data_IF_488150926512
#
_entry.id   IF_488150926512
#
_cell.length_a   1.000
_cell.length_b   1.000
_cell.length_c   1.000
_cell.angle_alpha   90.00
_cell.angle_beta   90.00
_cell.angle_gamma   90.00
#
_symmetry.space_group_name_H-M   'P 1'
#
loop_
_entity.id
_entity.type
_entity.pdbx_description
1 polymer ?
#
# COMPACT_ATOMS: atom_id res chain seq x y z
N UNK A 1 -11.76 9.36 5.11
CA UNK A 1 -10.69 9.21 4.25
C UNK A 1 -10.20 10.55 3.67
N UNK A 2 -9.00 10.57 3.28
CA UNK A 2 -8.32 11.85 2.96
C UNK A 2 -8.64 12.71 1.47
N UNK A 3 -9.66 11.47 0.50
CA UNK A 3 -10.08 12.40 -0.55
C UNK A 3 -11.46 12.60 -0.18
N UNK A 4 -12.05 12.60 0.57
CA UNK A 4 -13.72 13.30 1.32
C UNK A 4 -13.34 14.37 2.18
N UNK A 5 -12.30 14.16 2.87
CA UNK A 5 -11.96 15.49 3.37
C UNK A 5 -11.49 16.50 2.54
N UNK A 6 -10.42 16.33 1.46
CA UNK A 6 -10.31 17.43 0.59
C UNK A 6 -11.09 17.73 -0.66
N UNK A 7 -11.87 16.58 -0.76
CA UNK A 7 -13.23 17.41 -1.44
C UNK A 7 -14.46 18.42 -0.97
N UNK A 8 -14.43 17.68 0.52
CA UNK A 8 -15.36 18.69 0.99
C UNK A 8 -14.65 20.06 1.46
N UNK A 9 -13.07 19.97 1.87
CA UNK A 9 -12.59 21.68 1.60
C UNK A 9 -12.63 22.24 0.95
N UNK A 10 -12.48 21.36 -0.68
CA UNK A 10 -12.26 22.23 -1.86
C UNK A 10 -13.72 22.93 -2.48
N UNK A 11 -14.85 22.35 -1.74
CA UNK A 11 -16.48 22.79 -1.91
C UNK A 11 -16.78 23.78 -1.04
N UNK A 12 -16.07 23.89 0.08
CA UNK A 12 -16.13 25.27 1.13
C UNK A 12 -14.95 26.16 0.84
N UNK A 13 -14.16 26.19 0.22
CA UNK A 13 -13.45 26.61 -0.06
C UNK A 13 -14.01 27.45 -1.73
N UNK A 14 -14.16 27.18 -2.15
CA UNK A 14 -14.37 27.58 -3.54
C UNK A 14 -15.76 28.34 -3.49
N UNK A 15 -16.72 27.93 -2.45
CA UNK A 15 -18.13 28.26 -1.97
C UNK A 15 -17.62 30.06 -1.78
N UNK A 16 -16.65 30.04 -0.84
CA UNK A 16 -16.18 31.19 -0.10
C UNK A 16 -15.51 31.96 -1.22
N UNK A 17 -14.99 31.92 -2.50
CA UNK A 17 -14.26 32.27 -3.74
C UNK A 17 -12.68 32.21 -3.18
N UNK A 18 -12.31 30.94 -2.57
CA UNK A 18 -10.87 30.85 -2.56
C UNK A 18 -10.49 29.82 -3.70
N UNK A 19 -9.89 30.32 -4.70
CA UNK A 19 -9.48 29.55 -5.83
C UNK A 19 -8.15 28.31 -5.26
N UNK A 20 -9.05 26.91 -4.60
CA UNK A 20 -8.23 25.82 -4.00
C UNK A 20 -8.49 24.37 -5.28
N UNK A 21 -7.61 23.54 -5.47
CA UNK A 21 -7.94 22.42 -6.17
C UNK A 21 -7.13 21.34 -4.97
N UNK A 22 -7.15 19.96 -5.88
CA UNK A 22 -6.92 18.88 -4.99
C UNK A 22 -5.78 17.84 -5.85
N UNK A 23 -4.53 18.20 -5.08
CA UNK A 23 -3.55 17.46 -5.77
C UNK A 23 -3.35 15.85 -4.73
N UNK A 24 -2.80 15.25 -5.68
CA UNK A 24 -2.65 14.03 -4.95
C UNK A 24 -1.28 13.07 -5.21
N UNK A 25 -1.10 12.20 -4.76
CA UNK A 25 -0.19 11.02 -5.00
C UNK A 25 -0.97 9.69 -5.15
N UNK A 26 -0.92 9.02 -6.07
CA UNK A 26 -1.68 7.62 -7.32
C UNK A 26 -1.28 6.50 -5.86
N UNK A 27 -0.12 6.47 -5.70
CA UNK A 27 1.12 5.73 -4.65
C UNK A 27 1.68 5.54 -4.78
N UNK A 28 2.26 6.17 -3.10
CA UNK A 28 3.59 6.20 -2.19
C UNK A 28 4.64 5.38 -3.11
N UNK A 29 5.63 5.54 -3.11
CA UNK A 29 7.15 4.91 -3.55
C UNK A 29 7.49 3.59 -2.74
N UNK A 30 7.01 4.12 -1.18
CA UNK A 30 7.30 3.20 -0.29
C UNK A 30 6.54 3.23 0.79
N UNK A 31 5.18 2.68 0.46
CA UNK A 31 3.84 2.65 0.94
C UNK A 31 2.52 2.27 0.29
N UNK A 32 1.75 1.84 0.79
CA UNK A 32 0.65 0.97 0.50
C UNK A 32 -0.48 2.00 -0.25
N UNK A 33 -0.07 2.89 -0.08
CA UNK A 33 -2.08 3.24 -0.36
C UNK A 33 -1.26 5.58 -0.91
N UNK A 34 -2.21 5.71 -1.40
CA UNK A 34 -2.08 7.18 -2.02
C UNK A 34 -2.10 8.30 -0.97
N UNK A 35 -2.58 9.46 -1.49
CA UNK A 35 -2.90 10.53 -0.52
C UNK A 35 -3.47 11.65 -1.48
N UNK A 36 -4.18 12.26 -0.97
CA UNK A 36 -5.14 13.38 -1.57
C UNK A 36 -5.02 14.59 -0.82
N UNK A 37 -4.38 16.04 -1.09
CA UNK A 37 -4.34 17.14 -0.02
C UNK A 37 -5.40 18.10 -0.41
N UNK A 38 -5.30 19.37 -0.03
CA UNK A 38 -5.58 20.96 -1.26
C UNK A 38 -4.51 21.74 -1.43
N UNK A 39 -4.52 22.42 -2.54
CA UNK A 39 -3.75 23.63 -3.03
C UNK A 39 -4.44 25.01 -3.07
N UNK A 40 -4.25 25.70 -2.46
CA UNK A 40 -4.34 26.89 -2.96
C UNK A 40 -3.51 27.54 -3.94
N UNK A 41 -4.46 28.09 -4.64
CA UNK A 41 -3.65 28.89 -6.33
C UNK A 41 -4.05 30.52 -6.00
N UNK A 42 -2.92 31.24 -5.67
CA UNK A 42 -2.81 32.50 -5.35
C UNK A 42 -1.66 33.50 -6.37
N UNK A 43 -1.75 34.18 -7.46
CA UNK A 43 -1.22 35.00 -8.65
C UNK A 43 -0.26 33.97 -8.97
N UNK A 44 -0.45 32.76 -9.43
CA UNK A 44 -0.15 31.75 -10.32
C UNK A 44 0.94 30.90 -9.17
N UNK A 45 1.01 31.16 -7.90
CA UNK A 45 1.79 30.24 -6.91
C UNK A 45 0.69 29.55 -6.21
N UNK A 46 1.59 28.48 -6.00
CA UNK A 46 0.82 27.15 -5.26
C UNK A 46 1.06 27.02 -3.91
N UNK A 47 0.24 27.30 -2.62
CA UNK A 47 0.30 26.73 -1.52
C UNK A 47 -0.32 25.29 -1.24
N UNK A 48 -0.16 24.58 -1.26
CA UNK A 48 -0.46 22.67 -0.33
C UNK A 48 -0.59 22.75 0.78
N UNK A 49 -1.92 22.26 1.02
CA UNK A 49 -2.12 22.23 2.40
C UNK A 49 -2.87 20.81 2.91
N UNK A 50 -2.80 20.81 4.34
CA UNK A 50 -3.63 19.30 4.45
C UNK A 50 -5.43 20.20 5.54
N UNK A 51 -5.90 19.59 4.85
CA UNK A 51 -7.36 20.06 5.30
C UNK A 51 -7.46 19.27 6.52
N UNK A 52 -8.01 19.96 7.93
CA UNK A 52 -8.48 19.46 9.15
C UNK A 52 -7.38 18.73 9.85
N UNK A 53 -6.16 19.43 9.38
CA UNK A 53 -4.96 18.96 10.50
C UNK A 53 -4.44 20.28 11.29
N UNK A 54 -4.09 19.77 12.67
CA UNK A 54 -3.58 20.56 13.70
C UNK A 54 -2.52 21.23 13.11
N UNK A 55 -2.67 22.31 13.68
CA UNK A 55 -1.30 23.46 13.07
C UNK A 55 0.41 22.87 13.65
N UNK A 56 -0.03 21.96 14.68
CA UNK A 56 2.01 21.42 14.71
C UNK A 56 2.00 20.07 14.69
N UNK A 57 1.15 19.33 13.55
CA UNK A 57 0.89 17.84 12.67
C UNK A 57 1.32 18.53 11.03
N UNK A 58 0.71 19.89 10.46
CA UNK A 58 0.75 19.59 9.17
C UNK A 58 1.69 20.41 8.98
N UNK A 59 2.92 20.00 8.36
CA UNK A 59 4.15 21.13 7.68
C UNK A 59 4.31 20.23 6.34
N UNK A 60 3.64 20.88 5.34
CA UNK A 60 4.06 20.51 4.43
C UNK A 60 5.24 20.51 4.08
N UNK A 61 6.46 20.86 4.39
CA UNK A 61 8.13 20.78 4.02
C UNK A 61 8.27 19.70 4.62
N UNK A 62 8.02 18.89 5.87
CA UNK A 62 8.18 17.83 6.33
C UNK A 62 8.00 16.39 5.23
N UNK A 63 6.32 16.47 4.72
CA UNK A 63 5.93 15.28 3.99
C UNK A 63 6.08 15.25 3.07
N UNK A 64 6.35 16.25 2.23
CA UNK A 64 6.85 16.31 0.61
C UNK A 64 8.53 16.67 0.57
N UNK A 65 8.73 17.20 1.27
CA UNK A 65 10.32 17.37 1.04
C UNK A 65 11.41 16.52 1.25
N UNK A 66 10.77 15.07 1.36
CA UNK A 66 11.76 13.81 1.88
C UNK A 66 12.33 14.39 3.48
N UNK A 67 11.75 15.33 4.53
CA UNK A 67 12.21 15.19 5.47
C UNK A 67 11.37 14.29 6.31
N UNK A 68 12.05 12.90 6.90
CA UNK A 68 10.94 12.52 7.87
C UNK A 68 10.91 12.88 9.27
N UNK A 69 9.70 12.70 9.87
CA UNK A 69 9.50 13.61 10.97
C UNK A 69 9.55 12.38 11.89
N UNK A 70 9.13 11.32 11.38
CA UNK A 70 9.27 9.58 12.04
C UNK A 70 10.49 8.54 11.95
N UNK A 71 11.21 8.64 12.37
CA UNK A 71 12.57 7.94 12.56
C UNK A 71 12.50 6.98 11.68
N UNK A 72 11.23 5.99 12.42
CA UNK A 72 10.93 4.80 12.00
C UNK A 72 9.54 4.25 11.23
N UNK A 73 9.15 5.71 10.45
CA UNK A 73 8.37 5.53 9.50
C UNK A 73 9.33 5.95 7.94
N UNK A 74 10.24 6.06 8.10
CA UNK A 74 11.31 6.45 7.29
C UNK A 74 10.43 7.56 6.38
N UNK A 75 11.10 8.46 5.08
CA UNK A 75 11.05 9.34 4.37
C UNK A 75 9.64 8.88 3.26
N UNK A 76 8.88 9.44 3.22
CA UNK A 76 7.57 9.89 2.09
C UNK A 76 8.08 10.02 0.73
N UNK A 77 7.93 8.90 -0.05
CA UNK A 77 8.47 8.80 -1.73
C UNK A 77 7.19 9.09 -2.69
N UNK A 78 7.71 10.25 -3.46
CA UNK A 78 6.71 10.73 -4.20
C UNK A 78 6.95 10.43 -5.61
N UNK A 79 6.42 9.26 -6.12
CA UNK A 79 7.15 8.73 -7.56
C UNK A 79 6.62 9.89 -8.64
N UNK A 80 4.98 10.48 -8.19
CA UNK A 80 4.47 11.49 -9.28
C UNK A 80 3.36 12.16 -8.36
N UNK A 81 3.30 13.19 -8.49
CA UNK A 81 2.01 14.20 -7.93
C UNK A 81 1.30 14.58 -9.52
N UNK A 82 -0.05 14.63 -9.20
CA UNK A 82 -1.66 14.93 -10.21
C UNK A 82 -2.24 15.76 -9.52
N UNK A 83 -2.73 17.21 -9.90
CA UNK A 83 -3.55 17.75 -9.96
C UNK A 83 -5.17 18.00 -10.37
N UNK A 84 -6.07 17.94 -9.71
CA UNK A 84 -7.43 17.83 -10.42
C UNK A 84 -7.72 19.26 -11.14
N UNK A 85 -7.76 19.43 -12.22
CA UNK A 85 -8.23 20.60 -13.53
C UNK A 85 -9.41 20.43 -14.04
N UNK A 86 -9.94 21.49 -13.96
CA UNK A 86 -11.08 22.46 -14.83
C UNK A 86 -11.03 22.40 -16.09
N UNK A 87 -9.37 21.73 -16.58
CA UNK A 87 -8.98 21.45 -18.33
C UNK A 87 -9.33 20.26 -18.57
N UNK A 88 -9.59 19.87 -19.53
CA UNK A 88 -9.21 18.85 -20.34
C UNK A 88 -8.05 18.82 -20.66
N UNK A 89 -7.36 17.74 -20.61
CA UNK A 89 -6.06 17.74 -20.73
C UNK A 89 -5.72 16.10 -21.75
N UNK A 90 -5.88 16.65 -23.24
CA UNK A 90 -6.12 15.89 -24.41
C UNK A 90 -4.88 15.15 -24.56
N UNK A 91 -3.64 14.26 -23.52
CA UNK A 91 -2.59 13.82 -23.66
C UNK A 91 -2.72 12.40 -22.99
N UNK A 92 -1.75 11.76 -23.59
CA UNK A 92 -1.45 10.37 -23.38
C UNK A 92 -2.36 9.18 -23.62
N UNK A 93 -2.41 7.98 -23.28
CA UNK A 93 -2.75 6.55 -23.79
C UNK A 93 -4.66 7.06 -24.40
N UNK A 94 -5.24 7.67 -23.44
CA UNK A 94 -6.95 7.85 -23.80
C UNK A 94 -6.84 9.19 -24.71
N UNK A 95 -6.36 9.77 -25.04
CA UNK A 95 -6.34 10.37 -26.51
C UNK A 95 -5.74 9.51 -27.41
N UNK A 96 -4.98 8.60 -27.56
CA UNK A 96 -4.65 7.68 -28.45
C UNK A 96 -5.80 7.15 -29.18
N UNK A 97 -6.35 6.90 -30.66
CA UNK A 97 -7.73 6.59 -31.11
C UNK A 97 -6.96 5.12 -31.43
N UNK A 98 -5.78 4.46 -31.22
CA UNK A 98 -5.06 3.50 -31.44
C UNK A 98 -5.15 2.53 -30.20
N UNK A 99 -5.27 2.93 -28.81
CA UNK A 99 -4.89 2.36 -28.14
C UNK A 99 -6.53 1.74 -27.70
N UNK A 100 -5.90 0.60 -27.11
CA UNK A 100 -7.68 -0.37 -26.82
C UNK A 100 -7.86 0.47 -24.99
N UNK A 101 -9.39 0.59 -24.33
CA UNK A 101 -9.15 1.06 -23.03
C UNK A 101 -9.17 0.24 -22.40
N UNK A 102 -9.03 -1.45 -22.72
CA UNK A 102 -9.03 -2.10 -21.88
C UNK A 102 -7.56 -2.28 -21.14
N UNK A 103 -6.72 -1.67 -22.33
CA UNK A 103 -5.33 -1.73 -21.79
C UNK A 103 -4.70 -0.45 -21.57
N UNK A 104 -5.45 0.68 -20.92
CA UNK A 104 -5.25 1.69 -20.28
C UNK A 104 -5.26 1.61 -18.98
N UNK A 105 -5.07 1.98 -17.66
CA UNK A 105 -5.35 1.93 -16.28
C UNK A 105 -6.25 3.29 -15.95
N UNK A 106 -7.39 2.90 -15.16
CA UNK A 106 -7.92 3.94 -14.64
C UNK A 106 -7.53 5.17 -13.92
N UNK A 107 -6.28 5.55 -13.50
CA UNK A 107 -5.14 6.75 -13.40
C UNK A 107 -5.56 7.41 -14.59
N UNK A 108 -5.19 6.56 -15.81
CA UNK A 108 -4.92 7.56 -17.15
C UNK A 108 -5.74 7.65 -18.16
N UNK A 109 -7.16 6.85 -17.52
CA UNK A 109 -8.79 7.40 -18.81
C UNK A 109 -9.16 8.73 -17.75
N UNK A 110 -8.50 9.42 -16.56
CA UNK A 110 -8.90 10.99 -16.43
C UNK A 110 -8.35 11.87 -16.94
N UNK A 111 -9.12 12.54 -18.04
CA UNK A 111 -8.49 14.26 -18.10
C UNK A 111 -8.68 14.84 -17.66
N UNK A 112 -9.27 14.51 -16.38
CA UNK A 112 -9.30 15.97 -15.70
C UNK A 112 -8.09 16.45 -14.78
N UNK A 113 -6.90 15.92 -15.19
CA UNK A 113 -5.95 16.20 -14.46
C UNK A 113 -4.61 16.12 -15.40
N UNK A 114 -3.77 17.21 -14.29
CA UNK A 114 -2.40 17.35 -15.22
C UNK A 114 -1.41 16.94 -13.85
N UNK A 115 0.05 16.41 -13.97
CA UNK A 115 0.85 16.24 -13.82
C UNK A 115 1.59 17.83 -13.17
N UNK A 116 1.78 17.78 -11.79
CA UNK A 116 2.51 18.65 -11.16
C UNK A 116 3.42 18.62 -10.25
N UNK A 117 4.86 17.44 -10.82
CA UNK A 117 5.26 16.84 -9.87
C UNK A 117 6.72 17.96 -9.42
N UNK A 118 6.88 18.32 -10.49
CA UNK A 118 8.19 19.32 -10.44
C UNK A 118 7.56 20.53 -9.34
N UNK A 119 6.47 20.91 -9.01
CA UNK A 119 6.57 21.73 -7.96
C UNK A 119 6.75 21.46 -6.85
N UNK A 120 7.13 19.78 -6.56
CA UNK A 120 6.73 19.05 -5.19
C UNK A 120 8.39 18.84 -5.08
N UNK A 121 9.54 18.37 -5.89
CA UNK A 121 10.52 17.78 -6.00
C UNK A 121 11.08 17.65 -7.17
N UNK A 122 12.51 17.68 -7.62
CA UNK A 122 13.06 17.84 -8.57
C UNK A 122 12.90 16.08 -8.96
N UNK A 123 12.21 16.30 -10.61
CA UNK A 123 12.31 15.19 -11.04
C UNK A 123 13.20 14.73 -11.85
N UNK A 124 12.89 13.71 -12.56
CA UNK A 124 13.97 13.27 -13.82
C UNK A 124 12.88 12.04 -14.51
N UNK A 125 13.70 12.29 -16.15
CA UNK A 125 13.07 11.72 -16.73
C UNK A 125 13.66 10.33 -17.30
N UNK A 126 13.19 9.21 -17.10
CA UNK A 126 14.20 8.08 -17.39
C UNK A 126 13.41 7.43 -18.76
N UNK A 127 14.42 6.95 -19.69
CA UNK A 127 14.49 6.32 -20.60
C UNK A 127 14.62 4.76 -20.33
N UNK A 128 13.65 4.09 -20.81
CA UNK A 128 14.58 2.30 -20.16
C UNK A 128 13.81 1.67 -21.91
N UNK A 129 14.55 0.56 -22.24
CA UNK A 129 14.62 -0.13 -23.04
C UNK A 129 13.86 -1.66 -22.71
N UNK A 130 12.98 -1.66 -23.70
CA UNK A 130 11.65 -2.97 -23.09
C UNK A 130 12.26 -3.98 -23.73
N UNK A 131 12.51 -4.86 -23.06
CA UNK A 131 13.33 -6.06 -22.56
C UNK A 131 12.40 -7.30 -23.35
N UNK A 132 11.24 -7.20 -22.89
CA UNK A 132 10.00 -8.41 -22.80
C UNK A 132 9.55 -8.02 -24.66
N UNK A 133 8.61 -8.99 -24.99
CA UNK A 133 7.74 -9.24 -26.29
C UNK A 133 6.86 -8.48 -26.23
N UNK A 134 6.45 -7.07 -27.50
CA UNK A 134 5.75 -5.94 -27.08
C UNK A 134 4.45 -6.98 -27.38
N UNK A 135 3.49 -6.76 -26.58
CA UNK A 135 1.97 -7.02 -26.79
C UNK A 135 1.64 -6.48 -28.25
N UNK A 136 0.59 -7.24 -29.14
CA UNK A 136 0.04 -6.48 -30.16
C UNK A 136 -0.65 -5.10 -29.68
N UNK A 137 -1.34 -4.53 -30.58
CA UNK A 137 -2.16 -3.23 -30.31
C UNK A 137 -1.97 -2.57 -28.82
N UNK A 138 -0.22 -2.71 -28.75
CA UNK A 138 0.05 -1.59 -27.10
C UNK A 138 1.32 -0.84 -28.16
N UNK A 139 0.61 0.42 -27.70
CA UNK A 139 1.30 1.87 -27.87
C UNK A 139 1.94 2.59 -26.78
N UNK A 140 1.61 2.07 -25.42
CA UNK A 140 2.04 2.64 -23.94
C UNK A 140 2.57 1.70 -23.31
N UNK A 141 4.00 1.76 -22.63
CA UNK A 141 4.03 1.36 -21.04
C UNK A 141 3.98 2.01 -20.22
N UNK A 142 3.61 1.46 -19.38
CA UNK A 142 3.35 2.48 -17.97
C UNK A 142 4.82 1.87 -16.64
N UNK A 143 4.78 2.47 -16.04
CA UNK A 143 6.07 2.41 -15.12
C UNK A 143 5.35 3.05 -13.54
N UNK A 144 5.22 1.51 -13.08
CA UNK A 144 4.34 1.37 -11.76
C UNK A 144 5.49 1.42 -10.26
N UNK A 145 4.69 1.69 -9.02
CA UNK A 145 5.29 1.24 -8.12
C UNK A 145 4.45 0.09 -7.17
N UNK A 146 5.06 -0.49 -6.24
CA UNK A 146 4.86 -1.64 -5.87
C UNK A 146 4.12 -1.62 -4.33
N UNK A 147 2.66 -2.16 -4.31
CA UNK A 147 1.84 -1.71 -3.34
C UNK A 147 1.82 -3.28 -2.70
N UNK A 148 2.78 -3.00 -0.77
CA UNK A 148 3.22 -4.07 -0.46
C UNK A 148 1.52 -5.13 0.39
N UNK A 149 0.57 -3.93 0.65
CA UNK A 149 -0.37 -4.53 1.45
C UNK A 149 -1.69 -5.39 0.32
N UNK A 150 -1.70 -5.14 -1.31
CA UNK A 150 -2.38 -6.19 -2.37
C UNK A 150 -1.04 -6.53 -3.24
N UNK A 151 -0.03 -6.41 -3.01
CA UNK A 151 1.29 -7.79 -3.70
C UNK A 151 1.24 -7.21 -5.32
N UNK A 152 1.02 -6.01 -5.69
CA UNK A 152 0.62 -5.72 -6.75
C UNK A 152 1.02 -4.61 -7.03
N UNK A 153 1.61 -4.21 -8.33
CA UNK A 153 2.15 -3.30 -9.17
C UNK A 153 0.81 -2.31 -9.87
N UNK A 154 1.30 -0.55 -9.19
CA UNK A 154 -0.07 0.19 -9.53
C UNK A 154 1.01 1.13 -10.36
N UNK A 155 0.35 1.46 -12.16
CA UNK A 155 0.63 2.66 -12.51
C UNK A 155 0.53 3.44 -11.93
N UNK A 156 1.77 4.24 -12.47
CA UNK A 156 1.87 5.60 -11.65
C UNK A 156 1.99 6.60 -13.05
N UNK A 157 3.48 6.40 -14.03
CA UNK A 157 3.09 7.07 -15.35
C UNK A 157 3.21 6.42 -16.55
N UNK A 158 2.91 6.93 -17.48
CA UNK A 158 2.77 6.04 -18.89
C UNK A 158 3.93 6.93 -19.71
N UNK A 159 4.38 6.23 -21.14
CA UNK A 159 5.33 6.48 -22.08
C UNK A 159 4.72 6.23 -22.95
N UNK A 160 5.06 6.68 -24.40
CA UNK A 160 4.71 6.14 -25.88
C UNK A 160 5.85 5.19 -26.04
N UNK A 161 5.06 4.48 -26.76
CA UNK A 161 6.61 3.26 -27.19
C UNK A 161 7.50 3.94 -28.34
N UNK A 162 8.27 3.79 -28.28
CA UNK A 162 8.65 4.18 -29.87
C UNK A 162 10.19 3.06 -29.89
N UNK A 163 10.52 2.32 -30.99
CA UNK A 163 11.08 1.51 -31.27
C UNK A 163 11.99 0.71 -29.98
N UNK A 164 11.23 -0.05 -29.44
CA UNK A 164 11.23 -0.36 -27.97
C UNK A 164 12.27 0.34 -26.75
N UNK A 165 12.07 1.20 -27.06
CA UNK A 165 12.33 2.51 -26.07
C UNK A 165 11.27 2.94 -25.49
N UNK A 166 10.99 3.39 -24.12
CA UNK A 166 10.10 4.17 -23.72
C UNK A 166 10.75 5.05 -22.49
N UNK A 167 10.31 6.24 -22.70
CA UNK A 167 10.61 7.79 -21.96
C UNK A 167 9.19 7.74 -21.13
N UNK A 168 9.58 7.73 -19.64
CA UNK A 168 8.38 8.60 -18.45
C UNK A 168 9.14 9.85 -18.00
N UNK A 169 8.32 10.97 -18.14
CA UNK A 169 8.37 12.06 -18.02
C UNK A 169 8.66 11.97 -16.28
N UNK A 170 9.36 13.10 -15.88
CA UNK A 170 9.44 13.84 -14.73
C UNK A 170 8.88 12.87 -13.63
N UNK A 171 9.86 12.00 -13.06
CA UNK A 171 9.70 11.27 -12.02
C UNK A 171 10.28 11.12 -10.90
N UNK A 172 9.93 10.57 -9.61
CA UNK A 172 10.07 10.75 -8.43
C UNK A 172 11.37 10.45 -8.15
N UNK A 173 12.81 10.42 -7.63
CA UNK A 173 13.67 9.56 -6.83
C UNK A 173 13.55 8.76 -5.88
N UNK A 174 14.90 7.99 -5.62
CA UNK A 174 14.62 6.99 -4.44
C UNK A 174 13.34 6.04 -3.80
N UNK A 175 12.80 5.58 -5.46
CA UNK A 175 11.96 4.78 -5.56
C UNK A 175 12.42 3.22 -6.65
N UNK A 176 11.74 2.42 -6.05
CA UNK A 176 12.06 1.16 -7.50
C UNK A 176 10.79 1.02 -7.75
N UNK A 177 10.92 1.31 -9.17
CA UNK A 177 9.98 0.86 -10.47
C UNK A 177 9.97 -0.36 -11.40
N UNK A 178 8.91 -0.63 -11.78
CA UNK A 178 8.81 -1.26 -12.74
C UNK A 178 8.35 -1.23 -14.30
N UNK A 179 8.76 -1.06 -15.05
CA UNK A 179 7.97 -0.94 -16.41
C UNK A 179 7.72 -1.54 -17.24
N UNK A 180 6.50 -1.95 -16.99
CA UNK A 180 5.29 -2.39 -17.45
C UNK A 180 3.99 -2.57 -18.54
N UNK A 181 3.91 -3.42 -19.23
CA UNK A 181 2.29 -3.25 -19.91
C UNK A 181 1.32 -3.46 -19.17
N UNK A 182 0.51 -3.11 -19.86
CA UNK A 182 -0.96 -3.22 -19.14
C UNK A 182 -2.17 -3.56 -20.09
N UNK A 183 -3.07 -4.81 -19.55
CA UNK A 183 -3.24 -5.64 -20.78
C UNK A 183 -5.16 -5.92 -20.15
N UNK A 184 -6.09 -5.58 -20.32
CA UNK A 184 -6.99 -6.22 -19.66
C UNK A 184 -7.33 -5.98 -17.87
N UNK A 185 -6.38 -5.10 -17.43
CA UNK A 185 -6.98 -4.93 -16.06
C UNK A 185 -5.29 -5.92 -15.40
N UNK A 186 -4.94 -6.30 -16.11
CA UNK A 186 -3.47 -6.92 -15.50
C UNK A 186 -1.93 -6.40 -16.39
N UNK A 187 -1.55 -6.25 -15.25
CA UNK A 187 0.36 -5.75 -15.48
C UNK A 187 1.51 -6.85 -15.23
N UNK A 188 1.79 -6.70 -16.97
CA UNK A 188 2.96 -7.76 -17.09
C UNK A 188 4.19 -6.93 -17.67
N UNK A 189 5.48 -7.46 -16.75
CA UNK A 189 6.89 -6.68 -16.85
C UNK A 189 6.94 -6.58 -18.38
N UNK A 190 7.37 -5.27 -18.58
CA UNK A 190 8.26 -4.89 -19.96
C UNK A 190 9.69 -4.61 -19.71
N UNK A 191 9.83 -4.75 -18.94
CA UNK A 191 11.24 -4.76 -18.91
C UNK A 191 12.13 -5.13 -17.06
N UNK A 192 13.13 -5.37 -16.88
CA UNK A 192 13.33 -5.75 -15.20
C UNK A 192 13.49 -4.25 -14.49
N UNK A 193 13.02 -4.38 -12.97
CA UNK A 193 12.65 -3.78 -11.64
C UNK A 193 14.21 -2.72 -12.13
N UNK A 194 13.95 -1.63 -11.46
CA UNK A 194 14.80 -0.30 -11.46
C UNK A 194 14.79 0.12 -9.92
N UNK A 195 16.03 0.64 -9.55
CA UNK A 195 16.26 1.78 -8.08
C UNK A 195 16.17 2.78 -9.34
N UNK A 196 15.38 4.18 -9.30
CA UNK A 196 16.01 5.84 -9.66
C UNK A 196 16.50 5.91 -8.61
N UNK A 197 17.77 6.40 -8.03
CA UNK A 197 18.51 6.77 -7.11
C UNK A 197 18.34 8.19 -7.15
N UNK A 198 19.12 8.46 -5.58
CA UNK A 198 18.82 10.30 -5.78
C UNK A 198 19.61 11.36 -6.28
N UNK A 199 20.49 10.33 -6.83
CA UNK A 199 20.81 11.01 -8.06
C UNK A 199 20.41 11.28 -9.29
N UNK A 200 19.50 10.17 -9.75
CA UNK A 200 18.59 10.25 -10.86
C UNK A 200 19.15 9.33 -11.76
N UNK A 201 19.89 8.53 -11.35
CA UNK A 201 20.69 7.28 -11.69
C UNK A 201 19.72 5.77 -11.88
N UNK A 202 19.79 5.46 -13.13
CA UNK A 202 18.63 3.97 -13.06
C UNK A 202 19.58 2.43 -12.71
N UNK A 203 19.47 2.32 -11.39
CA UNK A 203 19.88 1.22 -10.85
C UNK A 203 19.26 -0.37 -11.22
N UNK A 204 19.49 -0.85 -12.59
CA UNK A 204 18.66 -2.46 -12.11
C UNK A 204 18.48 -3.95 -11.37
N UNK A 205 17.78 -3.70 -10.93
CA UNK A 205 17.49 -4.84 -9.90
C UNK A 205 17.29 -6.46 -10.94
N UNK A 206 18.95 -7.16 -11.16
CA UNK A 206 18.97 -8.65 -11.95
C UNK A 206 18.69 -9.60 -10.71
N UNK A 207 17.66 -10.82 -11.23
CA UNK A 207 17.69 -11.44 -10.18
C UNK A 207 18.12 -12.50 -10.63
N UNK A 208 19.20 -13.08 -9.46
CA UNK A 208 20.13 -13.98 -9.11
C UNK A 208 19.56 -15.40 -8.59
N UNK A 209 19.18 -16.22 -9.24
CA UNK A 209 18.54 -17.46 -8.24
C UNK A 209 19.90 -18.48 -7.42
N UNK A 210 21.27 -18.08 -7.70
CA UNK A 210 22.20 -18.27 -7.17
C UNK A 210 22.71 -17.80 -5.65
N UNK A 211 22.32 -16.43 -5.89
CA UNK A 211 22.59 -15.94 -4.58
C UNK A 211 21.81 -15.28 -3.57
N UNK A 212 21.45 -16.23 -2.55
CA UNK A 212 20.13 -15.96 -1.28
C UNK A 212 20.94 -14.86 -0.31
N UNK A 213 20.01 -13.72 0.23
CA UNK A 213 19.98 -13.44 1.55
C UNK A 213 18.97 -13.27 2.33
N UNK A 214 18.95 -13.25 3.53
CA UNK A 214 17.95 -13.16 4.43
C UNK A 214 17.70 -11.66 4.71
N UNK A 215 16.95 -11.43 4.38
CA UNK A 215 16.50 -10.18 4.68
C UNK A 215 15.08 -9.94 5.96
N UNK A 216 16.10 -9.31 6.69
CA UNK A 216 14.95 -8.98 8.29
C UNK A 216 14.42 -7.58 8.03
N UNK A 217 13.08 -8.12 7.85
CA UNK A 217 12.61 -6.52 7.88
C UNK A 217 11.86 -6.30 9.14
N UNK A 218 11.86 -5.26 9.67
CA UNK A 218 11.60 -4.65 11.15
C UNK A 218 10.44 -3.41 10.54
N UNK A 219 9.38 -3.64 10.38
CA UNK A 219 8.57 -2.18 10.02
C UNK A 219 7.89 -2.33 11.72
N UNK A 220 8.20 -0.95 12.11
CA UNK A 220 6.54 0.00 12.95
C UNK A 220 5.94 0.62 12.29
N UNK A 221 4.84 0.51 12.46
CA UNK A 221 4.06 1.68 11.71
C UNK A 221 3.46 2.52 13.23
N UNK A 222 3.49 3.85 13.55
CA UNK A 222 2.68 4.24 14.23
C UNK A 222 1.11 3.85 14.75
N UNK A 223 0.31 3.34 13.85
CA UNK A 223 -1.05 2.60 13.98
C UNK A 223 -0.84 1.59 14.40
N UNK A 224 0.19 0.53 14.17
CA UNK A 224 0.28 -0.87 15.12
C UNK A 224 1.02 -0.38 16.62
N UNK A 225 1.29 0.57 16.36
CA UNK A 225 1.36 0.90 18.12
C UNK A 225 -0.40 1.53 19.25
N UNK A 226 -1.25 2.11 18.05
CA UNK A 226 -2.41 2.12 18.69
C UNK A 226 -3.23 1.34 18.53
N UNK A 227 -3.12 -0.21 17.87
CA UNK A 227 -3.85 -1.21 18.35
C UNK A 227 -3.31 -2.39 19.16
N UNK A 228 -2.07 -1.63 19.78
CA UNK A 228 -1.21 -2.75 20.40
C UNK A 228 -2.08 -2.77 21.94
N UNK A 229 -2.30 -1.68 22.45
CA UNK A 229 -3.29 -1.86 24.13
C UNK A 229 -4.70 -1.82 23.84
N UNK A 230 -5.66 -2.36 22.60
CA UNK A 230 -6.57 -3.16 22.06
C UNK A 230 -6.38 -4.55 22.12
N UNK A 231 -5.77 -5.22 21.80
CA UNK A 231 -5.17 -6.55 22.04
C UNK A 231 -5.17 -7.20 23.79
N UNK A 232 -4.44 -6.51 24.45
CA UNK A 232 -4.00 -6.48 26.20
C UNK A 232 -5.89 -7.39 26.65
N UNK A 233 -5.42 -7.98 27.26
CA UNK A 233 -6.23 -8.92 27.71
C UNK A 233 -7.09 -10.17 26.66
N UNK A 234 -6.82 -10.37 25.87
CA UNK A 234 -7.43 -11.12 24.64
C UNK A 234 -6.79 -12.54 25.19
N UNK A 235 -7.47 -13.67 25.16
CA UNK A 235 -7.02 -15.10 25.92
C UNK A 235 -7.45 -15.96 24.64
N UNK A 236 -6.55 -16.86 24.61
CA UNK A 236 -6.77 -18.14 23.68
C UNK A 236 -7.16 -19.08 24.36
N UNK A 237 -8.68 -20.01 24.37
CA UNK A 237 -9.20 -21.08 24.90
C UNK A 237 -8.71 -21.76 24.05
N UNK A 238 -9.02 -23.14 24.68
CA UNK A 238 -9.14 -24.67 23.66
C UNK A 238 -10.48 -25.38 24.08
N UNK A 239 -10.96 -26.05 23.16
CA UNK A 239 -11.94 -27.19 23.39
C UNK A 239 -12.29 -28.26 22.47
N UNK A 240 -12.79 -29.17 22.65
CA UNK A 240 -13.10 -30.32 21.97
C UNK A 240 -14.25 -30.66 21.28
N UNK A 241 -15.63 -30.38 22.16
CA UNK A 241 -16.73 -30.58 21.88
C UNK A 241 -18.11 -29.32 21.55
N UNK A 242 -17.18 -27.98 21.03
CA UNK A 242 -17.92 -26.84 20.91
C UNK A 242 -18.83 -26.95 21.66
N UNK A 243 -18.54 -26.98 22.90
CA UNK A 243 -19.46 -26.65 24.46
C UNK A 243 -19.20 -25.14 24.43
N UNK A 244 -20.13 -24.72 25.82
CA UNK A 244 -20.29 -23.18 26.96
C UNK A 244 -18.87 -23.12 26.82
N UNK A 245 -18.70 -21.72 27.12
CA UNK A 245 -17.66 -21.00 28.05
C UNK A 245 -16.99 -21.55 28.50
N UNK A 246 -17.90 -21.99 29.88
CA UNK A 246 -16.98 -22.71 31.15
C UNK A 246 -16.64 -24.09 31.11
N UNK A 247 -16.19 -25.13 30.29
CA UNK A 247 -15.39 -26.14 29.75
C UNK A 247 -13.81 -25.43 28.87
N UNK A 248 -13.87 -24.92 28.53
CA UNK A 248 -12.43 -23.84 27.71
C UNK A 248 -11.40 -23.83 28.12
N UNK A 249 -10.45 -24.72 28.14
CA UNK A 249 -9.16 -24.93 28.98
C UNK A 249 -8.63 -23.31 28.05
N UNK A 250 -8.12 -22.55 29.28
CA UNK A 250 -7.16 -20.94 29.02
C UNK A 250 -6.06 -21.83 28.50
N UNK A 251 -5.46 -21.43 27.07
CA UNK A 251 -4.05 -21.51 26.66
C UNK A 251 -3.07 -20.69 26.99
N UNK A 252 -3.88 -19.46 26.91
CA UNK A 252 -2.59 -17.97 26.66
C UNK A 252 -3.51 -16.82 26.88
N UNK A 253 -3.11 -16.04 28.05
CA UNK A 253 -3.52 -14.53 27.54
C UNK A 253 -2.76 -13.53 27.55
N UNK A 254 -3.10 -12.42 26.16
CA UNK A 254 -1.92 -11.39 25.82
C UNK A 254 -2.04 -10.43 27.18
N UNK A 255 -0.63 -10.09 27.25
CA UNK A 255 -0.30 -9.30 28.41
C UNK A 255 -0.15 -7.53 27.76
N UNK A 256 0.20 -6.90 28.43
CA UNK A 256 0.48 -5.62 27.68
C UNK A 256 2.00 -5.15 27.01
N UNK A 257 3.09 -6.56 26.93
CA UNK A 257 3.90 -6.39 25.92
C UNK A 257 4.09 -7.49 24.90
N UNK A 258 2.99 -6.87 23.96
CA UNK A 258 2.82 -7.45 22.52
C UNK A 258 4.12 -6.70 21.65
N UNK A 259 5.00 -7.03 20.90
CA UNK A 259 5.37 -6.59 19.29
C UNK A 259 4.58 -6.31 18.43
N UNK A 260 4.67 -5.46 18.13
CA UNK A 260 4.46 -5.02 16.65
C UNK A 260 5.04 -6.09 15.29
N UNK A 261 5.56 -6.49 16.02
CA UNK A 261 6.29 -7.78 14.59
C UNK A 261 5.50 -9.62 15.02
N UNK A 262 6.02 -10.35 14.52
CA UNK A 262 5.44 -11.59 15.28
C UNK A 262 5.87 -11.49 16.41
N UNK A 263 4.96 -11.81 17.00
CA UNK A 263 4.82 -13.01 18.33
C UNK A 263 4.35 -14.27 18.61
N UNK A 264 5.72 -14.74 19.21
CA UNK A 264 6.11 -16.22 19.24
C UNK A 264 5.29 -16.59 20.39
N UNK A 265 4.50 -17.79 20.55
CA UNK A 265 3.62 -17.77 21.65
C UNK A 265 3.56 -19.16 21.54
N UNK A 266 4.45 -20.08 22.94
CA UNK A 266 4.58 -21.59 23.36
C UNK A 266 3.34 -21.62 24.31
N UNK A 267 2.46 -22.69 23.71
CA UNK A 267 1.46 -23.11 24.67
C UNK A 267 1.63 -23.81 25.20
N UNK A 268 1.34 -23.62 26.75
CA UNK A 268 1.95 -24.81 28.09
C UNK A 268 0.80 -25.87 28.10
N UNK A 269 0.37 -26.50 27.49
CA UNK A 269 -0.32 -27.93 26.83
C UNK A 269 0.08 -28.76 26.71
N UNK A 270 -0.72 -29.91 27.51
CA UNK A 270 -0.20 -31.15 26.37
C UNK A 270 -1.22 -31.70 25.77
N UNK A 271 -2.48 -31.22 26.31
CA UNK A 271 -3.40 -31.53 25.52
C UNK A 271 -3.33 -31.33 24.18
N UNK A 272 -4.57 -32.22 23.18
CA UNK A 272 -5.12 -31.88 22.11
C UNK A 272 -6.57 -31.11 22.28
N UNK A 273 -6.80 -30.03 20.67
CA UNK A 273 -7.98 -29.04 20.81
C UNK A 273 -8.00 -29.26 19.15
N UNK A 274 -9.45 -29.51 19.25
CA UNK A 274 -10.14 -29.73 17.99
C UNK A 274 -10.33 -28.31 17.65
N UNK A 275 -10.56 -27.21 18.51
CA UNK A 275 -10.65 -25.58 18.14
C UNK A 275 -10.44 -24.92 19.09
N UNK A 276 -9.63 -23.54 18.74
CA UNK A 276 -8.76 -22.69 19.54
C UNK A 276 -9.69 -21.32 19.65
N UNK A 277 -10.19 -21.07 20.63
CA UNK A 277 -11.14 -19.50 20.56
C UNK A 277 -10.28 -18.62 20.90
N UNK A 278 -10.03 -17.27 20.28
CA UNK A 278 -9.66 -16.20 20.08
C UNK A 278 -10.89 -15.22 21.12
N UNK A 279 -10.96 -14.74 22.07
CA UNK A 279 -11.61 -14.21 22.86
C UNK A 279 -11.24 -12.08 22.72
N UNK A 280 -11.32 -11.41 22.36
CA UNK A 280 -10.89 -9.99 22.41
C UNK A 280 -11.69 -9.11 23.52
N UNK A 281 -11.43 -8.21 23.95
CA UNK A 281 -11.60 -7.64 25.16
C UNK A 281 -12.75 -6.46 24.90
N UNK A 282 -12.00 -6.22 23.58
CA UNK A 282 -12.85 -5.08 23.12
C UNK A 282 -13.64 -5.37 21.86
N UNK A 283 -14.25 -4.86 20.60
CA UNK A 283 -14.86 -4.97 19.59
C UNK A 283 -14.44 -4.62 18.60
N UNK A 284 -12.83 -4.38 19.13
CA UNK A 284 -12.13 -3.74 17.22
C UNK A 284 -11.20 -5.15 17.34
N UNK A 285 -10.67 -5.48 16.34
CA UNK A 285 -9.70 -6.73 15.92
C UNK A 285 -8.66 -6.37 14.94
N UNK A 286 -7.44 -6.42 14.99
CA UNK A 286 -6.34 -5.86 13.68
C UNK A 286 -5.77 -6.85 14.06
N UNK A 287 -5.77 -8.04 13.13
CA UNK A 287 -5.05 -9.27 12.52
C UNK A 287 -4.45 -9.22 11.76
N UNK A 288 -3.01 -8.97 11.40
CA UNK A 288 -2.67 -9.64 9.83
C UNK A 288 -2.19 -10.94 9.58
N UNK A 289 -1.77 -12.11 10.86
CA UNK A 289 -1.43 -13.38 10.35
C UNK A 289 -1.58 -14.20 11.48
N UNK A 290 -2.19 -15.26 11.40
CA UNK A 290 -2.26 -16.42 13.10
C UNK A 290 -2.07 -17.80 12.38
N UNK A 291 -0.65 -18.31 12.48
CA UNK A 291 -0.07 -19.52 12.24
C UNK A 291 0.31 -20.49 13.58
N UNK A 292 -0.46 -21.56 13.51
CA UNK A 292 -0.01 -22.35 14.75
C UNK A 292 0.72 -23.31 14.28
N UNK A 293 1.59 -23.67 15.26
CA UNK A 293 2.78 -25.19 14.79
C UNK A 293 2.31 -25.85 15.79
N UNK A 294 2.77 -27.32 15.14
CA UNK A 294 3.22 -28.58 16.24
C UNK A 294 4.30 -28.61 16.01
N UNK A 295 4.88 -29.20 17.29
CA UNK A 295 5.96 -30.20 17.33
C UNK A 295 5.81 -31.18 16.35
N UNK A 296 6.68 -31.81 15.54
CA UNK A 296 6.99 -33.06 15.56
C UNK A 296 8.25 -33.29 14.78
N UNK A 297 8.58 -34.36 15.80
CA UNK A 297 10.23 -35.04 15.00
C UNK A 297 10.95 -33.49 15.96
N UNK A 298 10.86 -33.45 16.70
CA UNK A 298 11.90 -32.32 17.13
C UNK A 298 12.00 -30.49 16.43
N UNK A 299 11.22 -30.56 15.57
CA UNK A 299 10.88 -29.36 14.79
C UNK A 299 9.34 -29.02 14.35
N UNK A 300 9.46 -27.80 14.68
CA UNK A 300 8.25 -27.07 14.34
C UNK A 300 7.72 -27.09 13.15
N UNK A 301 6.74 -27.54 12.54
CA UNK A 301 5.62 -27.94 11.48
C UNK A 301 4.88 -26.78 11.32
N UNK A 302 3.65 -26.18 10.70
CA UNK A 302 2.58 -25.28 10.37
C UNK A 302 1.83 -26.53 10.26
N UNK A 303 0.65 -26.08 10.70
CA UNK A 303 -0.59 -26.29 11.31
C UNK A 303 -1.65 -25.97 9.82
N UNK A 304 -1.69 -26.75 8.74
CA UNK A 304 -2.45 -26.80 7.43
C UNK A 304 -3.78 -26.86 7.52
N UNK A 305 -4.44 -26.63 6.62
CA UNK A 305 -5.97 -26.71 6.51
C UNK A 305 -7.17 -26.20 8.18
N UNK A 306 -6.47 -25.05 8.38
CA UNK A 306 -7.20 -24.13 9.76
C UNK A 306 -8.24 -23.29 8.68
N UNK A 307 -9.46 -23.89 9.40
CA UNK A 307 -10.90 -23.38 9.02
C UNK A 307 -10.98 -21.67 10.32
N UNK A 308 -11.09 -20.81 10.14
CA UNK A 308 -11.30 -19.60 10.45
C UNK A 308 -12.49 -19.42 10.18
N UNK A 309 -13.63 -18.92 11.63
CA UNK A 309 -15.09 -18.43 11.84
C UNK A 309 -15.29 -17.40 12.75
N UNK A 310 -15.74 -16.76 12.94
CA UNK A 310 -16.09 -15.33 13.75
C UNK A 310 -17.44 -14.81 13.91
N UNK A 311 -17.88 -14.32 15.12
CA UNK A 311 -19.39 -14.35 15.85
C UNK A 311 -19.37 -12.85 15.28
N UNK A 312 -19.15 -12.68 14.04
CA UNK A 312 -19.51 -10.85 13.52
C UNK A 312 -20.44 -11.15 12.39
N UNK A 313 -21.56 -10.25 12.59
CA UNK A 313 -22.79 -10.18 11.53
C UNK A 313 -22.47 -9.90 10.30
N UNK A 314 -21.46 -9.16 9.23
CA UNK A 314 -21.44 -8.61 8.40
C UNK A 314 -20.60 -9.35 7.79
N UNK A 315 -20.28 -8.84 6.10
CA UNK A 315 -19.83 -9.03 4.91
C UNK A 315 -18.72 -9.52 5.24
N UNK A 316 -17.55 -8.95 6.31
CA UNK A 316 -16.16 -9.01 6.73
C UNK A 316 -15.61 -10.40 6.55
N UNK A 317 -16.73 -11.52 6.72
CA UNK A 317 -16.98 -12.75 7.14
C UNK A 317 -16.21 -13.51 6.24
N UNK A 318 -16.03 -13.25 4.65
CA UNK A 318 -15.27 -13.37 3.28
C UNK A 318 -14.31 -13.30 3.81
N UNK A 319 -13.14 -12.59 4.26
CA UNK A 319 -11.97 -12.70 4.02
C UNK A 319 -11.51 -13.34 5.86
N UNK A 320 -12.21 -13.66 6.02
CA UNK A 320 -11.82 -14.26 7.45
C UNK A 320 -10.08 -15.24 7.01
N UNK A 321 -10.46 -15.73 5.72
CA UNK A 321 -8.90 -16.29 5.58
C UNK A 321 -7.61 -15.70 5.12
N UNK A 322 -7.63 -14.32 4.96
CA UNK A 322 -6.66 -13.84 5.31
C UNK A 322 -5.73 -13.78 6.68
N UNK A 323 -6.33 -13.90 7.59
CA UNK A 323 -5.66 -14.24 9.30
C UNK A 323 -4.89 -15.68 8.87
N UNK A 324 -5.09 -16.33 8.21
CA UNK A 324 -4.44 -17.79 8.38
C UNK A 324 -3.67 -18.14 6.58
N UNK A 325 -3.38 -16.96 5.93
CA UNK A 325 -2.83 -17.29 3.97
C UNK A 325 -1.39 -17.32 4.27
N UNK A 326 -0.65 -17.17 5.27
CA UNK A 326 0.71 -17.51 5.55
C UNK A 326 1.29 -16.04 5.04
N UNK A 327 0.25 -15.05 4.58
CA UNK A 327 0.88 -13.56 4.16
C UNK A 327 0.64 -12.56 5.09
N UNK A 328 1.49 -12.26 6.02
CA UNK A 328 1.76 -11.38 6.87
C UNK A 328 0.91 -9.73 6.09
N UNK A 329 1.04 -9.52 5.21
CA UNK A 329 1.12 -8.06 4.26
C UNK A 329 -0.56 -8.16 4.36
N UNK A 330 -1.59 -9.02 4.35
CA UNK A 330 -3.30 -9.33 4.42
C UNK A 330 -3.53 -9.35 5.78
N UNK A 331 -4.52 -9.22 6.33
CA UNK A 331 -5.05 -9.15 7.76
C UNK A 331 -6.41 -8.73 7.56
N UNK A 332 -6.82 -9.00 8.34
CA UNK A 332 -8.47 -8.22 8.88
C UNK A 332 -8.75 -6.59 9.81
N UNK A 333 -8.99 -6.06 9.64
CA UNK A 333 -9.17 -4.57 10.39
C UNK A 333 -10.83 -4.40 10.70
N UNK A 334 -11.27 -4.61 11.34
CA UNK A 334 -12.80 -4.29 11.69
C UNK A 334 -12.94 -3.26 13.06
N UNK A 335 -13.56 -2.47 13.00
CA UNK A 335 -14.27 -1.33 13.85
C UNK A 335 -15.82 -1.75 14.27
#
# INVERSE_FOLDING_TARGET
>A
TCDIQTQFNAHMMSALGMPVTIDFVPMWGNRTEGHSWNTLIVDGKTYPFEPFCDKDRWKYDILYNNHSFDLNAGKFRLPKVFRKSFEYHLNGPIADKNERRNNIPNLFKNLWMKDVSSQYFQTTDVTIDITEKIPENTGYCYLCVYNAQNMTWNPVQWGKINRKKVTFKGMGRDIAYLPAFFQDGTVMPAAPVFILDEEGNCKQLMHNPHEKETIVVNTTTPISTHFIPMLAGAHWTGCNNGGSEERRDTLYTLTDSIDTSYNYIELQTSKKYRQIHLTLPQKYIALNEITFYKKQDGKLKPVTDVKVTANISNDSIKELYRITDGLSGTGIFQQ
#
